data_IF_263198284106
#
_entry.id   IF_263198284106
#
_cell.length_a   1.000
_cell.length_b   1.000
_cell.length_c   1.000
_cell.angle_alpha   90.00
_cell.angle_beta   90.00
_cell.angle_gamma   90.00
#
_symmetry.space_group_name_H-M   'P 1'
#
loop_
_entity.id
_entity.type
_entity.pdbx_description
1 polymer ?
#
# COMPACT_ATOMS: atom_id res chain seq x y z
N UNK A 1 -5.57 -16.30 -33.51
CA UNK A 1 -5.23 -15.76 -32.07
C UNK A 1 -5.55 -14.24 -32.14
N UNK A 2 -7.06 -14.49 -31.40
CA UNK A 2 -7.87 -12.94 -30.83
C UNK A 2 -7.25 -12.25 -29.58
N UNK A 3 -6.95 -11.17 -29.76
CA UNK A 3 -6.07 -10.81 -28.37
C UNK A 3 -7.20 -10.34 -27.83
N UNK A 4 -7.91 -10.82 -26.80
CA UNK A 4 -9.02 -10.49 -25.73
C UNK A 4 -9.98 -11.54 -25.07
N UNK A 5 -9.76 -12.79 -25.26
CA UNK A 5 -9.99 -13.70 -24.48
C UNK A 5 -10.19 -15.12 -25.17
N UNK A 6 -10.43 -16.27 -24.24
CA UNK A 6 -10.56 -17.86 -24.91
C UNK A 6 -12.17 -18.11 -24.68
N UNK A 7 -12.75 -18.61 -25.49
CA UNK A 7 -14.22 -19.68 -25.66
C UNK A 7 -13.71 -20.72 -25.37
N UNK A 8 -14.72 -21.05 -24.02
CA UNK A 8 -14.32 -22.61 -23.83
C UNK A 8 -15.65 -23.35 -23.66
N UNK A 9 -15.53 -24.42 -24.46
CA UNK A 9 -16.77 -24.99 -24.92
C UNK A 9 -17.19 -26.02 -24.43
N UNK A 10 -18.29 -26.61 -23.61
CA UNK A 10 -18.47 -28.01 -23.21
C UNK A 10 -19.33 -28.98 -24.32
N UNK A 11 -18.09 -30.16 -24.50
CA UNK A 11 -18.40 -30.92 -25.41
C UNK A 11 -19.69 -31.62 -24.93
N UNK A 12 -20.12 -31.68 -24.21
CA UNK A 12 -21.08 -32.79 -23.58
C UNK A 12 -22.98 -31.75 -23.40
N UNK A 13 -22.82 -30.70 -23.11
CA UNK A 13 -24.02 -29.82 -22.80
C UNK A 13 -24.14 -28.40 -23.28
N UNK A 14 -22.70 -28.03 -24.77
CA UNK A 14 -23.01 -27.63 -25.51
C UNK A 14 -23.29 -26.25 -24.88
N UNK A 15 -22.55 -26.51 -23.64
CA UNK A 15 -22.32 -24.64 -22.60
C UNK A 15 -20.86 -23.97 -23.42
N UNK A 16 -21.48 -22.86 -23.52
CA UNK A 16 -20.31 -21.88 -24.14
C UNK A 16 -20.32 -21.06 -23.15
N UNK A 17 -18.64 -21.03 -22.91
CA UNK A 17 -18.09 -19.65 -21.56
C UNK A 17 -17.08 -19.19 -22.41
N UNK A 18 -17.36 -17.50 -22.55
CA UNK A 18 -16.74 -16.74 -23.04
C UNK A 18 -15.68 -16.13 -21.55
N UNK A 19 -14.43 -16.38 -21.54
CA UNK A 19 -13.79 -16.00 -20.84
C UNK A 19 -12.38 -14.61 -21.56
N UNK A 20 -12.41 -13.42 -20.53
CA UNK A 20 -11.38 -12.38 -21.29
C UNK A 20 -10.08 -12.42 -20.35
N UNK A 21 -8.86 -12.31 -21.16
CA UNK A 21 -7.39 -12.21 -20.52
C UNK A 21 -7.63 -11.12 -20.09
N UNK A 22 -7.12 -11.27 -18.60
CA UNK A 22 -6.45 -10.43 -17.89
C UNK A 22 -6.15 -8.94 -18.19
N UNK A 23 -6.38 -7.76 -18.41
CA UNK A 23 -5.80 -6.35 -18.65
C UNK A 23 -4.96 -5.83 -18.00
N UNK A 24 -4.78 -6.83 -16.63
CA UNK A 24 -4.05 -5.79 -15.23
C UNK A 24 -4.43 -4.50 -15.37
N UNK A 25 -5.22 -3.68 -16.09
CA UNK A 25 -5.30 -2.41 -15.51
C UNK A 25 -6.00 -2.07 -14.32
N UNK A 26 -5.56 -1.21 -13.43
CA UNK A 26 -6.22 -0.49 -12.04
C UNK A 26 -7.52 0.25 -11.89
N UNK A 27 -7.90 0.73 -13.65
CA UNK A 27 -9.40 1.04 -13.34
C UNK A 27 -10.11 0.25 -14.22
N UNK A 28 -9.67 -1.30 -14.54
CA UNK A 28 -10.86 -2.19 -15.23
C UNK A 28 -11.32 -2.68 -13.72
N UNK A 29 -13.05 -2.34 -13.40
CA UNK A 29 -13.60 -3.53 -12.56
C UNK A 29 -13.41 -4.28 -12.79
N UNK A 30 -13.26 -5.62 -13.56
CA UNK A 30 -13.24 -6.89 -13.63
C UNK A 30 -12.06 -7.12 -13.43
N UNK A 31 -10.51 -6.72 -13.60
CA UNK A 31 -9.30 -7.36 -13.44
C UNK A 31 -8.61 -6.88 -12.28
N UNK A 32 -8.66 -5.79 -12.07
CA UNK A 32 -7.70 -5.08 -10.61
C UNK A 32 -8.94 -4.28 -9.45
N UNK A 33 -10.47 -3.99 -10.01
CA UNK A 33 -11.15 -3.12 -9.46
C UNK A 33 -11.51 -4.16 -7.98
N UNK A 34 -12.04 -5.29 -8.51
CA UNK A 34 -12.08 -6.42 -7.02
C UNK A 34 -11.05 -6.77 -6.21
N UNK A 35 -9.90 -6.83 -6.39
CA UNK A 35 -8.76 -6.78 -5.71
C UNK A 35 -8.88 -5.13 -4.91
N UNK A 36 -8.78 -4.19 -5.22
CA UNK A 36 -8.44 -3.28 -4.53
C UNK A 36 -9.89 -2.96 -3.78
N UNK A 37 -10.54 -3.28 -3.77
CA UNK A 37 -12.08 -2.99 -3.06
C UNK A 37 -11.71 -4.33 -1.75
N UNK A 38 -11.20 -5.35 -2.10
CA UNK A 38 -11.45 -6.40 -1.25
C UNK A 38 -9.95 -5.75 -0.32
N UNK A 39 -8.93 -4.82 -1.07
CA UNK A 39 -7.97 -4.85 -0.17
C UNK A 39 -8.63 -3.72 0.92
N UNK A 40 -9.07 -2.38 0.45
CA UNK A 40 -9.56 -1.30 1.09
C UNK A 40 -10.73 -2.24 2.52
N UNK A 41 -11.77 -2.47 2.29
CA UNK A 41 -12.58 -3.62 2.96
C UNK A 41 -11.72 -3.95 4.26
N UNK A 42 -10.60 -4.76 3.79
CA UNK A 42 -9.83 -5.11 4.84
C UNK A 42 -9.30 -4.24 5.50
N UNK A 43 -8.76 -3.29 4.92
CA UNK A 43 -7.98 -1.61 5.53
C UNK A 43 -8.78 -1.05 6.74
N UNK A 44 -10.15 -1.10 5.97
CA UNK A 44 -11.25 -0.62 7.17
C UNK A 44 -11.33 -1.43 8.08
N UNK A 45 -11.33 -2.33 8.37
CA UNK A 45 -11.78 -3.35 9.11
C UNK A 45 -10.30 -3.11 10.00
N UNK A 46 -9.28 -2.63 9.86
CA UNK A 46 -8.08 -2.39 10.90
C UNK A 46 -8.65 -0.80 11.47
N UNK A 47 -9.28 -0.11 11.02
CA UNK A 47 -9.08 0.98 11.65
C UNK A 47 -10.14 1.88 12.92
N UNK A 48 -9.01 2.06 13.55
CA UNK A 48 -9.87 2.72 14.71
C UNK A 48 -10.33 4.07 15.04
N UNK A 49 -11.54 4.37 15.53
CA UNK A 49 -12.22 5.35 15.83
C UNK A 49 -12.10 6.52 16.15
N UNK A 50 -11.04 6.95 15.39
CA UNK A 50 -9.76 7.95 15.95
C UNK A 50 -9.51 9.18 14.31
N UNK A 51 -9.11 10.59 14.82
CA UNK A 51 -8.26 11.06 13.41
C UNK A 51 -7.21 10.51 12.87
N UNK A 52 -7.45 11.14 11.82
CA UNK A 52 -5.97 10.00 10.86
C UNK A 52 -5.13 11.44 10.57
N UNK A 53 -3.96 11.02 10.30
CA UNK A 53 -2.82 12.06 9.96
C UNK A 53 -2.21 11.09 8.86
N UNK A 54 -2.01 12.49 7.74
CA UNK A 54 -0.81 11.99 6.32
C UNK A 54 0.24 12.49 7.12
N UNK A 55 1.10 11.38 7.17
CA UNK A 55 2.47 11.35 7.06
C UNK A 55 3.37 11.30 6.13
N UNK A 56 4.06 12.62 5.77
CA UNK A 56 5.16 11.90 4.53
C UNK A 56 6.54 11.62 4.81
N UNK A 57 7.12 10.29 4.59
CA UNK A 57 8.69 10.58 5.05
C UNK A 57 9.24 10.24 3.39
N UNK A 58 10.39 11.26 3.00
CA UNK A 58 11.02 11.42 2.08
C UNK A 58 12.18 11.29 2.17
N UNK A 59 13.05 10.55 0.97
CA UNK A 59 14.17 10.05 1.33
C UNK A 59 15.17 11.60 0.85
N UNK A 60 16.47 11.69 1.24
CA UNK A 60 17.36 12.42 0.83
C UNK A 60 17.61 12.53 -0.50
N UNK A 61 17.69 13.42 -1.31
CA UNK A 61 18.09 13.01 -2.72
C UNK A 61 19.53 12.90 -2.89
N UNK A 62 20.29 13.24 -1.98
CA UNK A 62 21.64 12.29 -1.67
C UNK A 62 21.37 11.03 -1.94
N UNK A 63 20.59 10.48 -1.16
CA UNK A 63 20.43 8.73 -1.26
C UNK A 63 20.36 7.94 -2.52
N UNK A 64 19.83 9.24 -4.03
CA UNK A 64 19.37 8.50 -5.08
C UNK A 64 19.98 7.70 -5.54
N UNK A 65 21.78 8.27 -5.70
CA UNK A 65 22.37 6.91 -6.08
C UNK A 65 22.45 5.88 -5.83
N UNK A 66 22.20 5.74 -4.60
CA UNK A 66 22.05 4.19 -3.61
C UNK A 66 20.66 3.91 -4.23
N UNK A 67 19.75 4.50 -3.89
CA UNK A 67 18.64 3.78 -4.26
C UNK A 67 18.04 3.44 -5.97
N UNK A 68 18.93 4.02 -6.93
CA UNK A 68 19.14 3.02 -8.87
C UNK A 68 20.14 2.24 -8.50
N UNK A 69 21.15 1.96 -7.16
CA UNK A 69 22.15 0.86 -7.41
C UNK A 69 21.75 -0.25 -6.78
N UNK A 70 20.71 -0.10 -5.43
CA UNK A 70 20.06 -0.85 -4.68
C UNK A 70 18.48 -0.68 -3.74
N UNK A 71 17.74 -0.68 -4.71
CA UNK A 71 16.49 -0.36 -4.86
C UNK A 71 16.18 -1.25 -3.39
N UNK A 72 16.26 -2.78 -3.21
CA UNK A 72 15.80 -3.15 -2.38
C UNK A 72 15.89 -2.54 -0.52
N UNK A 73 16.93 -2.62 -0.95
CA UNK A 73 17.80 -2.08 0.58
C UNK A 73 17.52 -0.78 0.94
N UNK A 74 17.15 -0.08 0.03
CA UNK A 74 16.99 1.53 0.26
C UNK A 74 15.81 1.79 0.55
N UNK A 75 14.87 0.78 -0.15
CA UNK A 75 13.32 1.09 -0.34
C UNK A 75 12.95 0.34 1.32
N UNK A 76 12.94 -0.96 1.17
CA UNK A 76 13.07 -1.72 2.60
C UNK A 76 13.66 -0.81 4.15
N UNK A 77 14.58 -0.17 4.18
CA UNK A 77 15.66 0.51 4.87
C UNK A 77 14.53 1.94 5.31
N UNK A 78 13.64 2.50 3.97
CA UNK A 78 12.89 3.58 4.31
C UNK A 78 11.11 2.99 5.03
N UNK A 79 10.76 1.84 4.65
CA UNK A 79 10.11 1.54 5.65
C UNK A 79 10.15 1.18 6.90
N UNK A 80 11.35 0.52 7.21
CA UNK A 80 11.71 0.02 8.28
C UNK A 80 12.15 1.53 9.44
N UNK A 81 12.28 2.48 8.58
CA UNK A 81 13.10 4.05 9.53
C UNK A 81 11.55 4.93 9.71
N UNK A 82 10.40 4.64 8.78
CA UNK A 82 9.11 4.74 8.92
C UNK A 82 8.27 4.36 10.30
N UNK A 83 8.30 2.63 10.19
CA UNK A 83 8.13 2.37 11.59
C UNK A 83 8.23 2.46 12.33
N UNK A 84 9.88 2.80 12.86
CA UNK A 84 10.58 2.74 13.59
C UNK A 84 10.38 4.53 14.42
N UNK A 85 10.45 5.14 13.33
CA UNK A 85 10.42 6.67 14.16
C UNK A 85 8.74 7.00 14.33
N UNK A 86 7.34 6.14 13.75
CA UNK A 86 6.19 6.30 14.52
C UNK A 86 6.17 5.39 15.70
N UNK A 87 6.69 4.00 15.97
CA UNK A 87 6.20 3.63 17.18
C UNK A 87 7.11 4.40 18.08
N UNK A 88 8.06 4.81 17.77
CA UNK A 88 9.10 5.78 18.47
C UNK A 88 7.88 6.51 19.14
N UNK A 89 7.69 7.36 18.60
CA UNK A 89 6.97 8.55 19.35
C UNK A 89 5.39 8.03 20.03
N UNK A 90 4.64 7.15 19.16
CA UNK A 90 3.54 6.51 19.68
C UNK A 90 4.02 5.95 21.43
N UNK A 91 5.25 5.15 21.57
CA UNK A 91 5.28 4.24 22.99
C UNK A 91 5.62 5.83 23.73
N UNK A 92 6.39 7.02 23.10
CA UNK A 92 6.29 7.86 24.43
C UNK A 92 5.31 8.28 25.32
N UNK A 93 5.06 7.87 26.34
CA UNK A 93 4.43 8.10 27.61
C UNK A 93 3.73 9.99 27.35
N UNK A 94 5.14 10.52 27.30
CA UNK A 94 4.79 12.07 27.00
C UNK A 94 3.99 12.82 25.73
N UNK A 95 3.95 11.95 25.01
CA UNK A 95 3.33 12.08 23.63
C UNK A 95 2.22 10.82 23.49
N UNK A 96 1.94 10.01 22.97
CA UNK A 96 0.29 9.45 22.59
C UNK A 96 0.62 8.13 24.01
N UNK A 97 1.57 7.23 24.08
CA UNK A 97 1.99 6.19 25.02
C UNK A 97 0.98 4.95 24.91
N UNK A 98 0.89 4.68 23.50
CA UNK A 98 0.24 3.73 23.30
C UNK A 98 0.72 3.37 21.85
N UNK A 99 0.30 1.78 21.45
CA UNK A 99 0.79 1.10 20.52
C UNK A 99 -0.42 1.43 19.01
N UNK A 100 0.54 2.35 18.52
CA UNK A 100 -0.02 2.80 17.27
C UNK A 100 0.24 2.14 15.86
N UNK A 101 0.00 2.69 14.39
CA UNK A 101 0.03 2.11 13.43
C UNK A 101 0.10 2.81 12.30
N UNK A 102 0.56 2.24 11.11
CA UNK A 102 0.08 2.62 9.88
C UNK A 102 0.11 2.34 8.88
N UNK A 103 -0.98 2.32 7.99
CA UNK A 103 -0.73 2.25 6.87
C UNK A 103 0.26 3.47 5.34
N UNK A 104 1.82 2.67 4.96
CA UNK A 104 2.67 3.14 3.56
C UNK A 104 2.50 2.24 2.95
N UNK A 105 2.78 3.30 1.51
CA UNK A 105 2.94 3.48 0.41
C UNK A 105 3.86 3.84 -0.34
N UNK A 106 4.18 3.21 -0.80
CA UNK A 106 5.65 3.85 -1.69
C UNK A 106 5.43 4.55 -2.89
N UNK A 107 6.26 5.62 -3.19
CA UNK A 107 6.29 6.58 -4.39
C UNK A 107 7.75 6.94 -4.89
N UNK A 108 8.12 6.48 -5.94
CA UNK A 108 9.30 6.83 -6.52
C UNK A 108 9.75 7.58 -7.63
N UNK A 109 9.02 8.48 -7.61
CA UNK A 109 8.96 9.34 -8.66
C UNK A 109 7.88 10.86 -8.36
N UNK A 110 8.97 11.74 -8.47
CA UNK A 110 8.34 12.92 -8.21
C UNK A 110 7.06 13.37 -9.82
N UNK A 111 6.59 14.33 -9.25
CA UNK A 111 5.49 15.13 -10.79
C UNK A 111 5.95 15.43 -12.10
N UNK A 112 7.70 15.71 -12.06
CA UNK A 112 8.04 15.93 -12.42
C UNK A 112 9.16 15.00 -13.26
N UNK A 113 8.84 13.68 -12.85
CA UNK A 113 9.53 12.42 -13.09
C UNK A 113 11.26 12.40 -13.01
N UNK A 114 11.06 13.06 -11.80
CA UNK A 114 12.33 12.99 -11.13
C UNK A 114 12.15 11.76 -9.83
N UNK A 115 13.43 11.30 -10.11
CA UNK A 115 13.36 10.03 -8.66
C UNK A 115 13.63 10.81 -7.26
N UNK A 116 12.50 10.37 -6.70
CA UNK A 116 11.97 11.14 -5.29
C UNK A 116 11.55 10.29 -4.83
N UNK A 117 12.08 9.23 -4.34
CA UNK A 117 11.25 8.19 -3.26
C UNK A 117 10.46 8.44 -1.91
N UNK A 118 9.42 8.44 -1.96
CA UNK A 118 8.71 9.02 -0.95
C UNK A 118 7.56 7.64 -0.46
N UNK A 119 7.66 7.77 1.00
CA UNK A 119 6.27 7.12 1.80
C UNK A 119 5.27 7.78 2.19
N UNK A 120 3.77 7.33 1.36
CA UNK A 120 3.01 8.36 2.15
C UNK A 120 2.25 7.61 3.05
N UNK A 121 2.21 7.91 4.27
CA UNK A 121 1.49 6.87 5.30
C UNK A 121 0.55 7.65 5.77
N UNK A 122 -0.86 7.11 6.08
CA UNK A 122 -1.86 7.14 7.23
C UNK A 122 -1.84 6.52 8.53
N UNK A 123 -1.85 7.55 9.60
CA UNK A 123 -1.15 6.99 10.80
C UNK A 123 -2.42 7.85 11.66
N UNK A 124 -2.84 6.26 12.24
CA UNK A 124 -3.93 6.79 13.82
C UNK A 124 -3.90 8.25 14.85
N UNK A 125 -4.33 9.08 14.83
CA UNK A 125 -3.88 10.17 16.08
C UNK A 125 -4.09 9.41 17.57
N UNK A 126 -3.75 8.16 17.69
CA UNK A 126 -4.25 7.07 18.64
C UNK A 126 -3.86 5.63 18.51
N UNK A 127 -3.96 5.19 19.40
CA UNK A 127 -3.07 3.66 19.40
C UNK A 127 -3.86 3.28 20.82
N UNK A 128 -3.28 1.64 20.66
CA UNK A 128 -4.05 0.77 21.96
C UNK A 128 -3.10 0.92 22.89
N UNK A 129 -3.75 1.09 24.03
CA UNK A 129 -3.11 1.14 25.34
C UNK A 129 -2.76 -0.49 26.04
N UNK A 130 -1.89 -0.69 27.07
CA UNK A 130 -1.50 -1.31 27.68
C UNK A 130 -2.70 -2.22 27.65
N UNK A 131 -4.00 -1.70 28.46
CA UNK A 131 -5.30 -2.25 28.87
C UNK A 131 -6.29 -2.51 27.92
N UNK A 132 -5.78 -2.57 26.53
CA UNK A 132 -6.49 -3.14 25.08
C UNK A 132 -7.68 -1.95 25.13
N UNK A 133 -7.19 -1.05 25.44
CA UNK A 133 -8.11 0.37 25.19
C UNK A 133 -7.78 1.64 24.46
#
# INVERSE_FOLDING_TARGET
HEMGGHVDACSQCNSIRISYNSCRNRHCPKCQGKKREQWIQSREQELLPVPYFHVVFTLPSELNTLAMHNPALVYNTIFDTAWDTIRTFGYDSKQLGAKTGMICILHTWGQTLSLHPHLHCIVPGGGISANGK
#
